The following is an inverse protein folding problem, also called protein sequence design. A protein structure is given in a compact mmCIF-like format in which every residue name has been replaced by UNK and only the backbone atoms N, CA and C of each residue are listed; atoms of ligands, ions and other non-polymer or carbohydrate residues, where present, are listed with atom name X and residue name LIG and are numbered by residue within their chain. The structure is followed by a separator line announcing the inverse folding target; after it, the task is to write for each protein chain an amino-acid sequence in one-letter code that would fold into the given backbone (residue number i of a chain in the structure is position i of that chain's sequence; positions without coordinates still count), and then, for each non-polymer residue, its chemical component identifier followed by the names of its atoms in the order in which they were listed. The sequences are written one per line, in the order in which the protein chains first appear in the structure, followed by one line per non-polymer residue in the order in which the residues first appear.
data_IF_503172783187
#
_entry.id   IF_503172783187
#
_cell.length_a   1.000
_cell.length_b   1.000
_cell.length_c   1.000
_cell.angle_alpha   90.00
_cell.angle_beta   90.00
_cell.angle_gamma   90.00
#
_symmetry.space_group_name_H-M   'P 1'
#
loop_
_entity.id
_entity.type
_entity.pdbx_description
1 polymer ?
#
# COMPACT_ATOMS: atom_id res chain seq x y z
N UNK A 1 -14.20 1.13 16.80
CA UNK A 1 -14.97 1.99 16.87
C UNK A 1 -16.26 1.23 17.63
N UNK A 2 -16.98 2.19 18.63
CA UNK A 2 -18.54 1.09 18.97
C UNK A 2 -19.19 1.17 18.28
N UNK A 3 -19.57 -0.08 18.13
CA UNK A 3 -20.94 -1.16 17.54
C UNK A 3 -22.08 -0.09 17.38
N UNK A 4 -22.70 0.60 16.19
CA UNK A 4 -23.59 1.51 15.81
C UNK A 4 -23.44 3.07 15.62
N UNK A 5 -22.19 3.49 15.85
CA UNK A 5 -22.10 4.79 16.09
C UNK A 5 -21.57 5.01 14.84
N UNK A 6 -22.47 5.98 13.75
CA UNK A 6 -22.12 7.00 12.55
C UNK A 6 -20.73 7.26 12.13
N UNK A 7 -19.79 7.61 11.24
CA UNK A 7 -18.81 8.26 11.03
C UNK A 7 -18.91 9.71 11.57
N UNK A 8 -20.28 9.86 11.04
CA UNK A 8 -20.49 12.10 11.30
C UNK A 8 -20.24 11.76 12.51
N UNK A 9 -21.45 11.26 13.61
CA UNK A 9 -21.67 11.15 15.06
C UNK A 9 -20.04 11.05 15.82
N UNK A 10 -19.02 9.43 15.09
CA UNK A 10 -18.14 10.02 15.62
C UNK A 10 -17.28 11.16 15.45
N UNK A 11 -17.10 12.07 14.33
CA UNK A 11 -16.14 12.79 14.04
C UNK A 11 -16.94 14.25 15.01
N UNK A 12 -18.01 14.48 15.47
CA UNK A 12 -18.78 15.49 15.85
C UNK A 12 -18.18 15.15 17.46
N UNK A 13 -18.26 14.49 18.03
CA UNK A 13 -17.42 13.35 19.44
C UNK A 13 -16.03 14.26 19.56
N UNK A 14 -15.15 13.82 18.23
CA UNK A 14 -14.25 13.95 18.01
C UNK A 14 -13.61 15.75 18.47
N UNK A 15 -14.96 16.44 17.87
CA UNK A 15 -14.04 17.87 17.34
C UNK A 15 -14.57 18.19 19.08
N UNK A 16 -15.51 17.64 19.68
CA UNK A 16 -15.82 18.27 21.23
C UNK A 16 -14.67 18.05 21.88
N UNK A 17 -14.22 16.67 21.61
CA UNK A 17 -13.43 16.41 22.83
C UNK A 17 -11.70 17.18 22.60
N UNK A 18 -11.77 17.85 21.66
CA UNK A 18 -10.89 18.70 20.90
C UNK A 18 -10.93 20.28 21.42
N UNK A 19 -12.23 20.57 21.47
CA UNK A 19 -12.48 21.35 22.15
C UNK A 19 -12.25 21.93 23.24
N UNK A 20 -12.32 20.33 24.49
CA UNK A 20 -12.04 20.11 25.32
C UNK A 20 -10.52 20.18 26.18
N UNK A 21 -9.93 19.66 24.96
CA UNK A 21 -8.15 19.42 25.11
C UNK A 21 -7.36 19.58 23.32
N UNK A 22 -7.31 20.57 22.96
CA UNK A 22 -7.09 21.08 21.57
C UNK A 22 -5.73 19.95 21.41
N UNK A 23 -4.61 19.89 22.59
CA UNK A 23 -3.40 19.84 22.09
C UNK A 23 -2.88 17.78 22.26
N UNK A 24 -4.60 17.43 22.54
CA UNK A 24 -4.73 15.89 21.98
C UNK A 24 -3.83 15.30 20.81
N UNK A 25 -2.47 15.05 20.53
CA UNK A 25 -2.29 13.99 19.00
C UNK A 25 -3.01 13.05 19.22
N UNK A 26 -3.52 12.23 19.74
CA UNK A 26 -4.21 10.87 19.53
C UNK A 26 -5.77 11.40 18.92
N UNK A 27 -6.76 11.97 19.75
CA UNK A 27 -7.97 12.73 18.54
C UNK A 27 -8.02 13.17 17.73
N UNK A 28 -6.56 13.97 17.36
CA UNK A 28 -6.42 14.72 15.90
C UNK A 28 -6.03 13.89 15.08
N UNK A 29 -5.19 12.89 15.49
CA UNK A 29 -5.10 11.55 14.36
C UNK A 29 -6.26 10.79 14.56
N UNK A 30 -7.05 10.36 15.44
CA UNK A 30 -8.58 9.98 15.12
C UNK A 30 -9.10 10.62 14.35
N UNK A 31 -9.65 11.65 14.15
CA UNK A 31 -10.32 12.67 13.69
C UNK A 31 -9.73 12.66 11.99
N UNK A 32 -8.12 12.93 12.08
CA UNK A 32 -7.97 12.40 10.82
C UNK A 32 -8.26 11.37 9.82
N UNK A 33 -8.06 9.88 10.56
CA UNK A 33 -8.38 8.78 10.04
C UNK A 33 -10.34 9.01 9.76
N UNK A 34 -10.72 9.62 10.48
CA UNK A 34 -12.69 9.54 10.64
C UNK A 34 -12.69 10.39 9.34
N UNK A 35 -12.19 11.47 9.17
CA UNK A 35 -12.25 12.68 7.80
C UNK A 35 -11.40 11.86 6.93
N UNK A 36 -11.01 11.28 6.29
CA UNK A 36 -10.51 10.24 5.85
C UNK A 36 -10.98 8.90 5.09
N UNK A 37 -11.97 8.38 6.12
CA UNK A 37 -12.80 7.57 5.70
C UNK A 37 -14.22 8.56 5.08
N UNK A 38 -14.18 9.83 5.20
CA UNK A 38 -15.21 10.53 4.52
C UNK A 38 -14.87 10.92 3.13
N UNK A 39 -13.64 11.03 2.67
CA UNK A 39 -12.84 11.54 1.50
C UNK A 39 -12.74 12.86 1.84
N UNK A 40 -12.91 13.24 3.05
CA UNK A 40 -12.25 14.79 3.29
C UNK A 40 -10.51 15.21 3.98
N UNK A 41 -10.05 14.92 2.18
CA UNK A 41 -8.78 14.73 2.19
C UNK A 41 -8.19 16.12 3.12
N UNK A 42 -8.70 16.95 2.87
CA UNK A 42 -7.72 18.28 3.11
C UNK A 42 -7.83 18.90 4.66
N UNK A 43 -9.23 18.31 5.01
CA UNK A 43 -9.49 18.37 6.96
C UNK A 43 -8.58 17.26 7.83
N UNK A 44 -8.40 15.89 6.41
CA UNK A 44 -7.57 15.08 7.00
C UNK A 44 -6.20 15.27 7.57
N UNK A 45 -5.87 16.37 6.04
CA UNK A 45 -4.43 16.46 6.54
C UNK A 45 -3.71 17.44 7.56
N UNK A 46 -5.19 18.57 7.96
CA UNK A 46 -4.72 19.68 8.40
C UNK A 46 -4.60 18.75 9.79
N UNK A 47 -5.56 17.68 9.99
CA UNK A 47 -5.88 17.02 11.56
C UNK A 47 -4.59 16.33 11.84
N UNK A 48 -3.75 15.17 10.88
CA UNK A 48 -2.69 14.55 10.98
C UNK A 48 -1.58 15.33 11.03
N UNK A 49 -1.61 16.78 10.93
CA UNK A 49 -0.28 17.74 10.39
C UNK A 49 -0.54 18.33 12.19
N UNK A 50 -1.45 18.68 12.66
CA UNK A 50 -1.61 18.57 14.24
C UNK A 50 -1.20 17.65 15.00
N UNK A 51 -1.36 16.12 14.83
CA UNK A 51 -1.40 15.26 15.90
C UNK A 51 0.11 14.87 15.51
N UNK A 52 1.13 15.61 14.43
CA UNK A 52 1.94 15.23 14.27
C UNK A 52 3.03 16.47 14.99
N UNK A 53 2.59 17.45 15.31
CA UNK A 53 3.05 18.73 15.62
C UNK A 53 2.47 18.39 17.49
N UNK A 54 1.99 17.98 17.85
CA UNK A 54 1.77 17.96 19.23
C UNK A 54 2.41 16.57 19.88
N UNK A 55 2.65 15.58 18.88
CA UNK A 55 3.61 14.33 19.29
C UNK A 55 4.27 13.90 17.87
N UNK A 56 5.44 14.43 17.76
CA UNK A 56 6.48 14.55 16.49
C UNK A 56 7.17 12.73 16.32
N UNK A 57 6.76 11.82 17.20
CA UNK A 57 7.29 10.29 17.12
C UNK A 57 6.45 9.83 16.73
N UNK A 58 4.79 10.17 16.36
CA UNK A 58 3.45 9.34 16.14
C UNK A 58 3.34 8.87 14.36
N UNK A 59 4.29 8.09 14.50
CA UNK A 59 4.82 7.13 13.29
C UNK A 59 3.36 7.12 11.81
N UNK A 60 2.34 6.68 12.94
CA UNK A 60 0.97 5.83 12.14
C UNK A 60 0.42 7.29 11.30
N UNK A 61 0.75 8.86 12.19
CA UNK A 61 0.13 10.12 11.35
C UNK A 61 1.01 10.18 10.20
N UNK A 62 2.06 10.13 10.45
CA UNK A 62 3.26 10.44 9.02
C UNK A 62 2.66 9.40 7.91
N UNK A 63 2.09 8.29 8.20
CA UNK A 63 1.60 6.88 7.57
C UNK A 63 0.34 7.36 6.82
N UNK A 64 -0.20 7.81 7.51
CA UNK A 64 -1.71 8.15 7.16
C UNK A 64 -1.66 9.27 6.12
N UNK A 65 -1.06 10.31 6.60
CA UNK A 65 -0.56 11.43 5.70
C UNK A 65 -0.05 11.70 4.36
N UNK A 66 1.07 10.68 4.39
CA UNK A 66 1.67 9.98 3.05
C UNK A 66 0.68 9.22 2.32
N UNK A 67 0.13 8.28 2.56
CA UNK A 67 -1.26 8.08 2.04
C UNK A 67 -2.17 8.78 0.78
N UNK A 68 -2.22 9.59 1.99
CA UNK A 68 -3.20 10.87 1.22
C UNK A 68 -2.63 11.50 -0.28
N UNK A 69 -1.34 11.81 0.51
CA UNK A 69 -0.49 12.75 -0.57
C UNK A 69 -0.50 11.65 -1.80
N UNK A 70 0.17 10.19 -1.38
CA UNK A 70 0.32 9.34 -2.85
C UNK A 70 -1.50 9.48 -3.23
N UNK A 71 -2.37 9.36 -2.76
CA UNK A 71 -3.50 9.12 -3.83
C UNK A 71 -3.96 10.72 -4.32
N UNK A 72 -3.36 11.39 -3.64
CA UNK A 72 -3.85 12.94 -4.27
C UNK A 72 -2.58 13.18 -6.00
N UNK A 73 -1.40 12.37 -5.94
CA UNK A 73 -0.03 12.28 -7.24
C UNK A 73 0.92 13.20 -6.36
N UNK A 74 1.14 13.48 -5.22
CA UNK A 74 1.57 13.88 -4.72
C UNK A 74 2.85 13.65 -3.99
N UNK A 75 3.41 12.77 -4.41
CA UNK A 75 4.86 11.90 -4.50
C UNK A 75 5.68 12.01 -3.64
N UNK A 76 6.09 12.73 -3.56
CA UNK A 76 7.54 13.82 -3.16
C UNK A 76 7.74 13.29 -1.54
N UNK A 77 6.08 14.23 -1.63
CA UNK A 77 5.69 14.75 -0.30
C UNK A 77 5.18 13.70 0.82
N UNK A 78 4.40 12.70 0.16
CA UNK A 78 4.41 11.41 0.65
C UNK A 78 5.88 10.27 1.30
N UNK A 79 6.66 10.52 0.28
CA UNK A 79 8.15 9.85 -0.14
C UNK A 79 8.70 10.81 1.49
N UNK A 80 8.92 12.35 1.65
CA UNK A 80 9.10 12.74 2.43
C UNK A 80 9.16 12.56 3.65
N UNK A 81 7.20 12.66 3.96
CA UNK A 81 7.17 12.06 5.04
C UNK A 81 7.24 10.97 5.32
N UNK A 82 7.48 9.57 4.56
CA UNK A 82 8.31 8.18 5.21
C UNK A 82 9.50 8.43 5.41
N UNK A 83 10.23 9.11 5.09
CA UNK A 83 11.97 9.09 5.41
C UNK A 83 11.73 9.88 6.38
N UNK A 84 10.84 10.57 6.65
CA UNK A 84 10.89 11.27 8.26
C UNK A 84 10.77 10.26 9.59
N UNK A 85 9.96 8.62 9.09
CA UNK A 85 9.71 8.26 9.84
C UNK A 85 10.40 7.33 10.13
N UNK A 86 11.34 7.12 9.19
CA UNK A 86 12.62 6.51 8.99
C UNK A 86 13.48 7.03 10.04
N UNK A 87 13.71 7.81 9.95
CA UNK A 87 14.87 8.79 10.63
C UNK A 87 14.65 8.55 12.48
N UNK A 88 13.45 8.22 12.54
CA UNK A 88 13.23 7.64 14.60
C UNK A 88 12.91 6.48 14.73
N UNK A 89 12.37 5.47 13.09
CA UNK A 89 11.77 4.37 13.63
C UNK A 89 12.14 3.68 12.00
N UNK A 90 13.67 3.45 12.56
CA UNK A 90 14.39 3.00 11.27
C UNK A 90 14.00 1.44 11.19
N UNK A 91 13.66 0.27 12.32
CA UNK A 91 13.18 -0.74 11.61
C UNK A 91 11.73 -0.82 11.16
N UNK A 92 10.96 0.16 11.34
CA UNK A 92 9.23 -0.23 11.02
C UNK A 92 9.14 -0.14 9.16
N UNK A 93 9.26 -1.60 8.89
CA UNK A 93 8.80 -1.70 7.55
C UNK A 93 7.62 -1.22 6.41
N UNK A 94 7.12 -0.47 7.21
CA UNK A 94 5.70 0.31 6.47
C UNK A 94 6.04 1.59 5.62
N UNK A 95 6.67 2.35 5.85
CA UNK A 95 7.21 3.48 5.44
C UNK A 95 8.26 3.07 4.46
N UNK A 96 9.00 2.14 4.34
CA UNK A 96 10.05 1.62 3.18
C UNK A 96 8.87 1.02 1.78
N UNK A 97 7.70 0.27 2.46
CA UNK A 97 6.83 -0.32 1.60
C UNK A 97 6.23 0.66 0.42
N UNK A 98 6.01 1.69 1.30
CA UNK A 98 5.23 3.07 0.74
C UNK A 98 6.41 3.77 0.15
N UNK A 99 7.55 3.95 0.27
CA UNK A 99 8.14 4.68 -0.69
C UNK A 99 8.84 4.05 -1.51
N UNK A 100 8.70 2.73 -1.79
CA UNK A 100 8.93 1.49 -2.61
C UNK A 100 7.90 1.41 -3.55
N UNK A 101 6.03 1.59 -3.12
CA UNK A 101 5.37 2.12 -4.21
C UNK A 101 5.16 3.05 -5.09
N UNK A 102 5.53 4.04 -4.12
CA UNK A 102 5.23 5.32 -4.55
C UNK A 102 6.62 5.55 -5.98
N UNK A 103 7.81 4.93 -5.73
CA UNK A 103 8.58 4.74 -6.67
C UNK A 103 8.29 3.92 -8.12
N UNK A 104 7.37 3.01 -7.92
CA UNK A 104 7.06 2.12 -8.96
C UNK A 104 6.39 3.30 -9.69
N UNK A 105 5.34 3.78 -9.20
CA UNK A 105 4.52 4.35 -9.55
C UNK A 105 5.54 6.07 -10.53
N UNK A 106 6.08 6.04 -9.84
CA UNK A 106 6.60 7.74 -10.58
C UNK A 106 8.03 6.29 -11.64
N UNK A 107 7.54 5.30 -11.95
CA UNK A 107 8.56 4.67 -13.12
C UNK A 107 9.93 4.87 -12.77
N UNK A 108 10.64 4.73 -11.55
CA UNK A 108 11.88 5.20 -10.96
C UNK A 108 11.92 3.51 -10.29
N UNK A 109 12.01 2.15 -10.91
CA UNK A 109 12.16 1.25 -11.14
C UNK A 109 13.29 0.45 -9.86
N UNK A 110 14.57 1.17 -10.13
CA UNK A 110 15.84 0.52 -8.91
C UNK A 110 15.53 0.91 -7.69
N UNK A 111 15.12 2.55 -7.38
CA UNK A 111 14.61 2.89 -6.20
C UNK A 111 13.43 2.16 -5.73
N UNK A 112 12.40 1.73 -6.21
CA UNK A 112 11.52 1.29 -5.80
C UNK A 112 11.55 -0.49 -5.26
N UNK A 113 12.68 -1.27 -6.24
CA UNK A 113 12.80 -2.12 -5.79
C UNK A 113 14.06 -2.15 -4.61
N UNK A 114 14.61 -1.07 -4.40
CA UNK A 114 16.09 -1.05 -3.45
C UNK A 114 15.04 -0.70 -2.03
N UNK A 115 13.84 0.03 -1.91
CA UNK A 115 13.09 0.56 -0.90
C UNK A 115 12.07 -0.83 -0.94
N UNK A 116 11.94 -1.16 -1.57
CA UNK A 116 11.09 -2.90 -1.04
C UNK A 116 11.41 -3.73 -0.09
N UNK A 117 13.06 -4.44 -0.77
CA UNK A 117 13.54 -4.62 -0.34
C UNK A 117 14.02 -4.69 0.95
N UNK A 118 14.27 -3.49 1.78
CA UNK A 118 14.09 -2.93 3.04
C UNK A 118 13.15 -3.23 3.66
N UNK A 119 12.46 -3.27 3.18
CA UNK A 119 10.95 -3.43 3.88
C UNK A 119 10.40 -4.73 4.27
N UNK A 120 10.62 -5.54 3.00
CA UNK A 120 10.76 -7.16 3.29
C UNK A 120 11.65 -7.77 4.86
N UNK A 121 12.98 -7.40 4.10
CA UNK A 121 14.00 -7.60 5.07
C UNK A 121 13.61 -6.91 6.54
N UNK A 122 13.30 -6.30 6.83
CA UNK A 122 12.51 -5.60 8.17
C UNK A 122 10.69 -6.27 8.08
N UNK A 123 10.52 -6.79 7.79
CA UNK A 123 8.92 -7.51 7.78
C UNK A 123 8.97 -8.93 6.47
N UNK A 124 9.48 -9.84 6.96
CA UNK A 124 9.39 -11.09 5.93
C UNK A 124 7.60 -11.26 5.16
N UNK A 125 7.22 -10.88 5.75
CA UNK A 125 5.48 -11.19 6.04
C UNK A 125 4.66 -9.93 5.63
N UNK A 126 5.26 -9.14 5.22
CA UNK A 126 4.69 -8.20 4.76
C UNK A 126 4.48 -8.07 3.08
N UNK A 127 2.73 -8.70 2.84
CA UNK A 127 2.66 -8.81 2.10
C UNK A 127 2.41 -8.34 0.54
N UNK A 128 2.30 -6.65 0.71
CA UNK A 128 2.08 -5.51 0.28
C UNK A 128 3.61 -5.61 0.16
N UNK A 129 4.49 -5.45 0.64
CA UNK A 129 5.73 -4.96 -0.19
C UNK A 129 5.95 -6.28 -1.07
N UNK A 130 6.34 -7.74 -0.53
CA UNK A 130 6.39 -8.42 -1.34
C UNK A 130 5.40 -8.75 -2.74
N UNK A 131 4.45 -8.51 -2.59
CA UNK A 131 3.55 -7.96 -4.19
C UNK A 131 4.29 -6.69 -5.02
N UNK A 132 4.29 -6.02 -4.42
CA UNK A 132 5.04 -5.06 -5.06
C UNK A 132 6.21 -4.84 -5.53
N UNK A 133 7.18 -5.88 -4.78
CA UNK A 133 8.47 -6.04 -5.15
C UNK A 133 8.32 -7.03 -6.38
N UNK A 134 7.41 -7.99 -6.59
CA UNK A 134 7.08 -8.64 -7.71
C UNK A 134 6.45 -8.16 -8.99
N UNK A 135 5.76 -7.00 -8.62
CA UNK A 135 5.61 -6.15 -9.57
C UNK A 135 6.82 -4.92 -10.46
N UNK A 136 7.71 -4.61 -9.59
CA UNK A 136 8.81 -3.84 -9.66
C UNK A 136 9.50 -4.93 -10.54
N UNK A 137 10.16 -6.49 -9.89
CA UNK A 137 10.92 -7.05 -10.62
C UNK A 137 10.51 -7.42 -11.97
N UNK A 138 9.08 -7.86 -12.33
CA UNK A 138 8.23 -7.71 -13.65
C UNK A 138 8.82 -6.72 -14.73
N UNK A 139 8.66 -5.10 -14.43
CA UNK A 139 8.56 -4.06 -14.86
C UNK A 139 10.87 -4.12 -15.44
N UNK A 140 11.29 -4.86 -14.46
CA UNK A 140 12.70 -5.18 -14.84
C UNK A 140 12.89 -6.62 -15.83
N UNK A 141 11.99 -7.02 -16.12
CA UNK A 141 12.74 -8.56 -16.61
C UNK A 141 12.83 -9.85 -15.67
N UNK A 142 12.96 -8.95 -14.79
CA UNK A 142 13.26 -10.32 -13.59
C UNK A 142 12.14 -11.38 -13.22
N UNK A 143 12.09 -12.12 -13.70
CA UNK A 143 11.09 -13.28 -13.97
C UNK A 143 10.32 -14.12 -13.16
N UNK A 144 12.27 -14.95 -12.56
CA UNK A 144 11.96 -15.53 -10.98
C UNK A 144 11.84 -14.99 -9.79
N UNK A 145 12.57 -14.06 -9.90
CA UNK A 145 12.47 -12.82 -9.03
C UNK A 145 10.79 -12.65 -8.63
N UNK A 146 10.58 -12.13 -9.73
CA UNK A 146 8.58 -11.89 -9.24
C UNK A 146 7.95 -13.18 -8.70
N UNK A 147 8.21 -14.52 -9.08
CA UNK A 147 7.77 -15.85 -9.29
C UNK A 147 7.60 -15.83 -7.47
N UNK A 148 9.57 -16.15 -7.39
CA UNK A 148 9.90 -16.16 -6.00
C UNK A 148 8.91 -15.31 -4.78
N UNK A 149 8.81 -13.80 -5.31
CA UNK A 149 8.51 -12.88 -4.20
C UNK A 149 6.68 -12.94 -4.44
N UNK A 150 6.20 -13.04 -5.32
CA UNK A 150 4.51 -13.43 -5.55
C UNK A 150 3.95 -14.41 -4.89
N UNK A 151 4.49 -15.91 -4.93
CA UNK A 151 4.44 -17.14 -3.98
C UNK A 151 4.79 -17.06 -2.86
N UNK A 152 5.48 -16.05 -2.05
CA UNK A 152 5.62 -15.84 -0.82
C UNK A 152 4.50 -15.19 0.03
N UNK A 153 3.90 -14.15 -1.28
CA UNK A 153 2.75 -13.32 -0.99
C UNK A 153 1.52 -14.34 -0.67
N UNK A 154 1.15 -15.18 -1.63
CA UNK A 154 0.10 -16.35 -1.32
C UNK A 154 -0.35 -17.01 -0.81
N UNK A 155 1.68 -17.80 -0.32
CA UNK A 155 1.63 -18.39 1.12
C UNK A 155 1.49 -17.77 2.02
N UNK A 156 1.67 -16.25 2.37
CA UNK A 156 1.06 -15.82 3.90
C UNK A 156 -0.54 -15.43 3.17
N UNK A 157 -0.82 -15.10 2.53
CA UNK A 157 -2.33 -14.59 2.18
C UNK A 157 -3.00 -15.49 0.84
N UNK A 158 -3.15 -16.09 0.67
CA UNK A 158 -4.13 -16.91 -0.75
C UNK A 158 -4.92 -16.29 -1.61
N UNK A 159 -5.34 -15.41 -1.06
CA UNK A 159 -6.38 -14.63 -1.64
C UNK A 159 -5.88 -13.03 -2.39
N UNK A 160 -4.28 -13.17 -2.17
CA UNK A 160 -4.02 -11.44 -2.62
C UNK A 160 -4.25 -11.30 -3.64
N UNK A 161 -4.79 -10.97 -4.24
CA UNK A 161 -5.05 -10.41 -6.10
C UNK A 161 -4.05 -10.46 -6.98
N UNK A 162 -2.70 -9.30 -6.50
CA UNK A 162 -2.27 -8.79 -7.01
C UNK A 162 -1.08 -9.62 -7.20
N UNK A 163 -0.93 -10.76 -6.01
CA UNK A 163 0.65 -11.64 -5.96
C UNK A 163 -0.14 -12.21 -7.30
N UNK A 164 -1.24 -12.93 -7.63
CA UNK A 164 -1.54 -14.07 -8.61
C UNK A 164 -1.60 -13.20 -9.55
N UNK A 165 -2.49 -12.08 -9.88
CA UNK A 165 -2.02 -11.15 -11.46
C UNK A 165 -0.43 -11.35 -11.52
N UNK A 166 0.70 -10.82 -10.71
CA UNK A 166 2.23 -10.68 -10.92
C UNK A 166 2.57 -12.20 -11.47
N UNK A 167 2.00 -13.61 -10.79
CA UNK A 167 2.24 -14.87 -11.45
C UNK A 167 1.50 -15.36 -12.30
N UNK A 168 0.95 -14.56 -13.03
CA UNK A 168 -0.33 -15.13 -13.96
C UNK A 168 1.15 -14.57 -15.04
N UNK A 169 1.12 -12.95 -15.28
CA UNK A 169 2.20 -12.50 -15.93
C UNK A 169 3.31 -13.04 -16.14
N UNK A 170 3.85 -13.60 -15.07
CA UNK A 170 5.65 -14.50 -15.33
C UNK A 170 4.99 -15.54 -16.04
N UNK A 171 4.44 -16.16 -15.35
CA UNK A 171 4.31 -17.54 -16.23
C UNK A 171 3.62 -17.52 -17.37
N UNK A 172 3.43 -16.70 -18.00
CA UNK A 172 3.25 -16.50 -19.71
C UNK A 172 4.17 -15.98 -20.27
N UNK A 173 5.20 -14.95 -20.00
CA UNK A 173 6.34 -14.62 -20.01
C UNK A 173 6.98 -16.19 -19.85
N UNK A 174 7.31 -17.25 -18.99
CA UNK A 174 8.11 -18.57 -19.34
C UNK A 174 7.64 -19.10 -19.88
N UNK A 175 6.32 -19.39 -20.94
CA UNK A 175 6.60 -19.82 -21.68
C UNK A 175 5.10 -21.56 -21.10
N UNK A 176 4.69 -21.02 -19.84
CA UNK A 176 3.62 -21.83 -18.81
C UNK A 176 2.02 -21.38 -18.92
N UNK A 177 1.57 -21.48 -19.76
CA UNK A 177 0.19 -20.75 -20.38
C UNK A 177 -0.63 -21.17 -19.19
N UNK A 178 -0.74 -22.46 -19.08
CA UNK A 178 -2.03 -23.37 -18.00
C UNK A 178 -1.68 -22.63 -16.45
N UNK A 179 -0.41 -22.37 -16.06
CA UNK A 179 -0.30 -21.70 -14.93
C UNK A 179 -0.90 -20.58 -14.79
N UNK A 180 -0.38 -19.62 -16.43
CA UNK A 180 -0.46 -17.94 -16.34
C UNK A 180 -2.13 -18.16 -16.20
N UNK A 181 -2.87 -19.29 -16.90
CA UNK A 181 -4.55 -19.10 -17.13
C UNK A 181 -4.69 -19.25 -15.56
N UNK A 182 -4.35 -20.22 -14.72
CA UNK A 182 -5.07 -20.57 -13.07
C UNK A 182 -4.47 -19.13 -12.41
N UNK A 183 -3.96 -18.78 -12.80
CA UNK A 183 -3.61 -17.44 -11.44
C UNK A 183 -4.29 -15.97 -12.06
N UNK A 184 -4.34 -16.11 -13.37
CA UNK A 184 -5.28 -14.91 -13.90
C UNK A 184 -6.65 -14.87 -13.53
N UNK A 185 -6.91 -16.69 -13.09
CA UNK A 185 -8.63 -16.93 -12.98
C UNK A 185 -8.56 -16.14 -11.14
N UNK A 186 -7.83 -16.60 -10.64
CA UNK A 186 -7.61 -16.35 -9.42
C UNK A 186 -7.35 -15.44 -8.87
N UNK A 187 -6.67 -14.21 -9.59
CA UNK A 187 -6.49 -12.57 -9.53
C UNK A 187 -7.87 -12.20 -9.62
N UNK A 188 -8.83 -12.77 -10.82
CA UNK A 188 -10.15 -12.23 -11.22
C UNK A 188 -11.26 -12.55 -9.93
N UNK A 189 -11.00 -13.74 -9.91
CA UNK A 189 -11.98 -14.16 -8.50
C UNK A 189 -11.68 -13.27 -7.16
N UNK A 190 -10.40 -13.53 -6.98
CA UNK A 190 -10.17 -12.06 -5.54
C UNK A 190 -10.11 -10.28 -6.02
N UNK A 191 -10.85 -10.01 -6.83
CA UNK A 191 -11.54 -8.72 -7.45
C UNK A 191 -10.76 -7.75 -7.82
N UNK A 192 -9.57 -8.91 -8.50
CA UNK A 192 -8.32 -7.80 -9.43
C UNK A 192 -9.06 -7.93 -10.79
N UNK A 193 -8.77 -6.50 -11.25
CA UNK A 193 -9.13 -5.97 -12.61
C UNK A 193 -8.13 -6.18 -13.30
N UNK A 194 -8.38 -7.31 -13.92
CA UNK A 194 -7.23 -8.09 -15.42
C UNK A 194 -7.85 -7.12 -16.31
N UNK A 195 -6.20 -6.91 -17.13
CA UNK A 195 -5.90 -5.52 -17.97
C UNK A 195 -6.61 -6.53 -19.46
N UNK A 196 -7.69 -6.04 -20.30
CA UNK A 196 -8.22 -6.69 -21.23
C UNK A 196 -7.54 -7.34 -22.40
N UNK A 197 -6.11 -6.48 -22.24
CA UNK A 197 -5.16 -7.16 -23.56
C UNK A 197 -4.61 -8.54 -23.27
N UNK A 198 -4.30 -8.51 -21.77
CA UNK A 198 -3.78 -9.86 -21.08
C UNK A 198 -4.45 -11.02 -21.12
N UNK A 199 -6.16 -10.81 -21.15
CA UNK A 199 -6.68 -11.47 -21.32
C UNK A 199 -7.55 -12.24 -22.57
N UNK A 200 -7.40 -11.29 -23.63
CA UNK A 200 -7.08 -11.54 -24.79
C UNK A 200 -6.15 -12.81 -25.52
N UNK A 201 -4.40 -12.32 -24.60
CA UNK A 201 -3.74 -12.63 -25.24
C UNK A 201 -3.43 -14.44 -24.65
N UNK A 202 -3.71 -14.26 -23.05
CA UNK A 202 -4.31 -15.54 -22.93
C UNK A 202 -5.10 -16.45 -23.44
N UNK A 203 -6.57 -15.98 -23.99
CA UNK A 203 -7.72 -16.98 -24.70
C UNK A 203 -7.18 -17.53 -25.73
N UNK A 204 -5.73 -17.76 -26.59
CA UNK A 204 -5.11 -18.42 -27.17
C UNK A 204 -4.84 -19.61 -27.09
N UNK A 205 -4.76 -20.08 -25.49
CA UNK A 205 -4.24 -21.15 -24.90
C UNK A 205 -5.09 -21.59 -23.59
N UNK A 206 -6.58 -21.03 -23.71
CA UNK A 206 -7.92 -21.78 -22.89
C UNK A 206 -8.14 -22.18 -24.32
N UNK A 207 -8.28 -23.90 -23.87
CA UNK A 207 -9.34 -24.84 -24.45
C UNK A 207 -10.64 -24.89 -24.23
#
# INVERSE_FOLDING_TARGET
MREGVSTKEYVAELRKRLAENPGCALTHYNLGIALTKQHRWDEAITEFREAIAESPHLAEAYINLSGIYFQKGEMDKGIDLCKQVTAFRADFAVPYGNMGFAYLQMGEVERAIEMLQEAVKKDPMFVQALSVLGSACLCQGQIEECIAHSEKAIEIAPHFAVAHNNLAVAHLQKGEPEKAIYHCDKASEYGYEVHPEFLEELRAFRK
#
